data_IF_907259823254
#
_entry.id   IF_907259823254
#
_cell.length_a   1.000
_cell.length_b   1.000
_cell.length_c   1.000
_cell.angle_alpha   90.00
_cell.angle_beta   90.00
_cell.angle_gamma   90.00
#
_symmetry.space_group_name_H-M   'P 1'
#
loop_
_entity.id
_entity.type
_entity.pdbx_description
1 polymer ?
#
# COMPACT_ATOMS: atom_id res chain seq x y z
N UNK A 1 71.72 20.41 -29.17
CA UNK A 1 70.92 21.59 -28.43
C UNK A 1 70.04 21.38 -28.20
N UNK A 2 69.99 21.15 -26.75
CA UNK A 2 68.53 20.99 -26.22
C UNK A 2 67.09 22.36 -26.64
N UNK A 3 66.07 21.21 -26.27
CA UNK A 3 65.07 22.03 -26.06
C UNK A 3 63.89 20.73 -25.25
N UNK A 4 63.58 21.05 -24.24
CA UNK A 4 62.57 19.94 -23.47
C UNK A 4 60.82 20.86 -24.17
N UNK A 5 60.32 20.01 -24.05
CA UNK A 5 58.73 19.74 -23.62
C UNK A 5 57.70 20.47 -24.49
N UNK A 6 56.66 19.46 -24.57
CA UNK A 6 55.29 20.16 -24.29
C UNK A 6 54.36 18.24 -23.89
N UNK A 7 53.71 17.72 -22.84
CA UNK A 7 52.72 16.75 -22.49
C UNK A 7 51.55 17.54 -23.16
N UNK A 8 51.14 17.02 -23.97
CA UNK A 8 49.31 17.17 -24.58
C UNK A 8 48.80 16.19 -23.89
N UNK A 9 47.49 16.74 -22.94
CA UNK A 9 46.87 16.03 -22.38
C UNK A 9 45.75 15.29 -23.38
N UNK A 10 45.97 13.79 -22.92
CA UNK A 10 44.93 12.83 -23.24
C UNK A 10 43.51 13.28 -22.67
N UNK A 11 42.37 13.90 -23.73
CA UNK A 11 41.38 14.30 -23.09
C UNK A 11 40.16 13.27 -23.07
N UNK A 12 39.78 12.83 -21.96
CA UNK A 12 38.97 11.70 -21.60
C UNK A 12 37.96 11.64 -21.96
N UNK A 13 37.23 13.29 -22.84
CA UNK A 13 36.51 13.21 -23.51
C UNK A 13 36.01 12.18 -24.83
N UNK A 14 37.13 11.97 -25.56
CA UNK A 14 37.26 12.04 -26.78
C UNK A 14 37.12 10.22 -26.60
N UNK A 15 37.84 9.61 -25.94
CA UNK A 15 37.34 8.53 -25.43
C UNK A 15 36.16 7.90 -25.59
N UNK A 16 35.22 8.81 -24.74
CA UNK A 16 34.14 8.25 -24.42
C UNK A 16 32.67 8.31 -25.54
N UNK A 17 33.37 9.37 -26.72
CA UNK A 17 32.27 9.51 -28.27
C UNK A 17 33.23 8.06 -28.61
N UNK A 18 34.02 7.94 -28.97
CA UNK A 18 35.08 6.79 -29.39
C UNK A 18 34.28 5.39 -28.97
N UNK A 19 34.01 5.13 -28.07
CA UNK A 19 34.11 4.00 -27.48
C UNK A 19 31.84 3.68 -27.45
N UNK A 20 31.35 4.82 -27.39
CA UNK A 20 29.52 5.11 -27.82
C UNK A 20 29.42 4.74 -29.25
N UNK A 21 29.81 4.63 -30.10
CA UNK A 21 29.74 4.91 -31.44
C UNK A 21 29.69 3.09 -32.67
N UNK A 22 29.92 2.44 -31.72
CA UNK A 22 30.07 1.09 -32.25
C UNK A 22 29.60 -0.37 -31.92
N UNK A 23 28.62 0.17 -31.01
CA UNK A 23 27.71 -1.30 -30.58
C UNK A 23 26.20 -1.18 -30.40
N UNK A 24 25.63 -0.01 -31.43
CA UNK A 24 24.25 0.05 -31.57
C UNK A 24 23.62 -0.90 -32.64
N UNK A 25 23.91 -2.25 -33.11
CA UNK A 25 23.69 -2.85 -33.58
C UNK A 25 23.21 -4.13 -33.63
N UNK A 26 22.22 -4.45 -32.99
CA UNK A 26 21.68 -6.18 -32.85
C UNK A 26 21.60 -6.80 -32.21
N UNK A 27 21.04 -7.00 -30.96
CA UNK A 27 21.07 -8.27 -29.95
C UNK A 27 19.73 -8.22 -29.34
N UNK A 28 19.02 -7.31 -29.47
CA UNK A 28 17.40 -6.95 -28.91
C UNK A 28 16.55 -7.20 -29.32
N UNK A 29 16.26 -7.30 -30.61
CA UNK A 29 15.64 -7.72 -31.72
C UNK A 29 15.22 -9.29 -31.70
N UNK A 30 14.33 -9.83 -31.04
CA UNK A 30 13.81 -11.52 -30.57
C UNK A 30 14.24 -12.10 -29.51
N UNK A 31 14.78 -10.88 -28.56
CA UNK A 31 14.68 -11.26 -26.81
C UNK A 31 13.84 -11.29 -26.51
N UNK A 32 12.62 -12.41 -26.41
CA UNK A 32 11.44 -12.62 -25.24
C UNK A 32 12.30 -12.05 -24.14
N UNK A 33 11.73 -11.10 -23.79
CA UNK A 33 12.79 -11.06 -21.70
C UNK A 33 11.80 -12.48 -21.01
N UNK A 34 12.60 -13.68 -21.03
CA UNK A 34 11.76 -14.35 -20.34
C UNK A 34 10.94 -13.48 -18.70
N UNK A 35 9.78 -13.53 -18.67
CA UNK A 35 8.71 -13.56 -17.40
C UNK A 35 9.56 -14.25 -16.29
N UNK A 36 10.79 -13.93 -16.11
CA UNK A 36 11.17 -14.67 -14.92
C UNK A 36 10.11 -14.32 -13.56
N UNK A 37 9.63 -15.21 -13.32
CA UNK A 37 8.81 -15.52 -12.39
C UNK A 37 9.45 -15.85 -11.57
N UNK A 38 10.08 -15.31 -10.57
CA UNK A 38 10.98 -15.18 -9.39
C UNK A 38 10.44 -16.36 -8.69
N UNK A 39 11.24 -17.90 -8.10
CA UNK A 39 10.03 -18.53 -7.81
C UNK A 39 10.15 -18.27 -6.31
N UNK A 40 9.53 -17.07 -6.12
CA UNK A 40 8.96 -15.77 -4.53
C UNK A 40 7.49 -16.13 -4.92
N UNK A 41 6.92 -17.06 -3.86
CA UNK A 41 5.23 -16.62 -4.05
C UNK A 41 5.06 -15.06 -3.81
N UNK A 42 4.31 -14.30 -4.26
CA UNK A 42 4.16 -12.99 -4.95
C UNK A 42 2.61 -12.62 -3.90
N UNK A 43 1.72 -13.64 -3.71
CA UNK A 43 0.87 -13.23 -2.94
C UNK A 43 1.07 -12.35 -1.62
N UNK A 44 0.28 -11.34 -1.78
CA UNK A 44 0.10 -10.71 -0.85
C UNK A 44 -0.52 -11.16 0.25
N UNK A 45 -0.23 -11.25 1.30
CA UNK A 45 -0.70 -11.68 2.45
C UNK A 45 -1.88 -10.28 3.23
N UNK A 46 -2.69 -10.92 3.73
CA UNK A 46 -3.14 -9.95 4.36
C UNK A 46 -4.22 -10.20 6.06
N UNK A 47 -4.00 -9.14 6.90
CA UNK A 47 -4.71 -9.75 8.13
C UNK A 47 -6.15 -8.21 7.85
N UNK A 48 -7.27 -8.44 8.70
CA UNK A 48 -7.90 -7.86 8.45
C UNK A 48 -8.50 -7.28 10.28
N UNK A 49 -7.89 -6.06 11.02
CA UNK A 49 -8.53 -5.67 12.50
C UNK A 49 -9.97 -5.08 12.11
N UNK A 50 -10.44 -5.33 12.82
CA UNK A 50 -12.07 -4.88 13.12
C UNK A 50 -13.07 -5.54 11.55
N UNK A 51 -13.56 -7.20 11.99
CA UNK A 51 -13.65 -7.74 11.01
C UNK A 51 -15.02 -7.20 11.35
N UNK A 52 -15.63 -5.69 11.36
CA UNK A 52 -17.26 -5.25 11.46
C UNK A 52 -17.65 -5.36 9.79
N UNK A 53 -18.87 -4.35 9.28
CA UNK A 53 -19.31 -4.41 7.92
C UNK A 53 -18.03 -4.11 7.11
N UNK A 54 -17.75 -2.77 8.07
CA UNK A 54 -16.27 -1.94 7.12
C UNK A 54 -15.23 -3.04 6.82
N UNK A 55 -14.83 -3.19 7.81
CA UNK A 55 -13.60 -4.43 7.72
C UNK A 55 -13.65 -5.21 6.53
N UNK A 56 -15.32 -6.15 6.58
CA UNK A 56 -15.45 -6.75 5.80
C UNK A 56 -15.51 -6.26 4.51
N UNK A 57 -16.51 -5.41 3.91
CA UNK A 57 -16.03 -4.36 2.47
C UNK A 57 -14.19 -3.89 2.26
N UNK A 58 -13.80 -3.44 3.29
CA UNK A 58 -12.40 -3.30 2.74
C UNK A 58 -11.82 -4.60 2.29
N UNK A 59 -11.58 -5.63 3.19
CA UNK A 59 -10.73 -7.16 2.57
C UNK A 59 -11.74 -7.37 1.44
N UNK A 60 -12.74 -7.58 1.20
CA UNK A 60 -13.68 -7.81 -0.27
C UNK A 60 -13.12 -7.06 -1.07
N UNK A 61 -13.10 -5.63 -0.91
CA UNK A 61 -12.13 -4.95 -2.44
C UNK A 61 -10.72 -5.46 -2.35
N UNK A 62 -10.22 -5.51 -1.42
CA UNK A 62 -8.81 -5.87 -1.49
C UNK A 62 -8.52 -7.75 -2.24
N UNK A 63 -9.63 -8.45 -2.29
CA UNK A 63 -9.46 -9.44 -2.28
C UNK A 63 -10.09 -9.76 -3.87
N UNK A 64 -11.03 -8.79 -4.22
CA UNK A 64 -11.41 -8.75 -5.54
C UNK A 64 -10.96 -8.22 -6.53
N UNK A 65 -9.30 -7.39 -6.13
CA UNK A 65 -8.59 -7.25 -7.19
C UNK A 65 -8.26 -8.70 -8.25
N UNK A 66 -8.04 -8.09 -9.59
CA UNK A 66 -7.60 -9.09 -10.66
C UNK A 66 -6.36 -9.85 -10.15
N UNK A 67 -5.92 -11.10 -10.15
CA UNK A 67 -4.68 -11.74 -9.77
C UNK A 67 -3.91 -11.89 -10.92
N UNK A 68 -4.10 -11.07 -12.13
CA UNK A 68 -3.20 -10.28 -13.08
C UNK A 68 -2.49 -9.13 -12.59
N UNK A 69 -3.06 -8.43 -11.88
CA UNK A 69 -2.93 -7.10 -10.67
C UNK A 69 -2.23 -7.42 -10.06
N UNK A 70 -2.64 -8.42 -8.70
CA UNK A 70 -1.88 -8.54 -7.13
C UNK A 70 -2.67 -9.86 -6.48
N UNK A 71 -2.46 -10.78 -6.54
CA UNK A 71 -2.71 -12.10 -5.91
C UNK A 71 -2.52 -11.63 -4.59
N UNK A 72 -3.68 -11.60 -3.87
CA UNK A 72 -3.88 -11.27 -2.45
C UNK A 72 -4.96 -12.74 -1.91
N UNK A 73 -4.36 -12.91 -0.59
CA UNK A 73 -5.01 -14.10 0.22
C UNK A 73 -4.94 -13.45 1.96
N UNK A 74 -6.41 -12.96 2.35
CA UNK A 74 -6.83 -13.62 3.46
C UNK A 74 -5.93 -14.47 4.44
N UNK A 75 -5.21 -14.21 5.68
CA UNK A 75 -4.81 -15.05 6.58
C UNK A 75 -4.89 -15.14 7.39
N UNK A 76 -5.42 -13.51 7.88
CA UNK A 76 -5.99 -13.56 9.63
C UNK A 76 -6.84 -12.32 9.85
N UNK A 77 -7.62 -12.68 11.07
CA UNK A 77 -8.82 -11.64 11.15
C UNK A 77 -8.80 -11.12 12.30
N UNK A 78 -9.07 -10.51 13.37
CA UNK A 78 -9.18 -9.51 14.37
C UNK A 78 -10.25 -9.07 14.77
N UNK A 79 -11.13 -9.07 15.70
CA UNK A 79 -12.12 -8.46 16.25
C UNK A 79 -12.66 -8.47 17.67
N UNK A 80 -13.08 -7.98 18.39
CA UNK A 80 -13.77 -8.25 20.25
C UNK A 80 -14.77 -8.66 20.12
N UNK A 81 -15.91 -8.75 18.90
CA UNK A 81 -16.98 -9.42 18.90
C UNK A 81 -16.91 -10.69 17.74
N UNK A 82 -17.43 -12.15 18.64
CA UNK A 82 -17.41 -13.26 17.95
C UNK A 82 -18.50 -12.89 17.00
N UNK A 83 -19.53 -12.56 17.22
CA UNK A 83 -20.28 -12.54 15.73
C UNK A 83 -20.38 -11.79 14.94
N UNK A 84 -19.55 -10.77 15.11
CA UNK A 84 -19.10 -10.04 13.79
C UNK A 84 -17.90 -10.65 13.33
N UNK A 85 -16.94 -11.15 13.52
CA UNK A 85 -16.03 -11.98 12.83
C UNK A 85 -16.80 -13.32 12.20
N UNK A 86 -17.88 -13.74 13.23
CA UNK A 86 -17.91 -15.18 12.50
C UNK A 86 -18.78 -14.45 11.35
N UNK A 87 -19.53 -13.62 11.08
CA UNK A 87 -20.60 -12.78 9.57
C UNK A 87 -18.99 -12.77 8.56
N UNK A 88 -18.22 -11.76 8.91
CA UNK A 88 -17.80 -11.35 8.34
C UNK A 88 -16.67 -12.76 7.45
N UNK A 89 -16.12 -13.38 8.11
CA UNK A 89 -15.60 -14.87 7.53
C UNK A 89 -16.70 -15.23 6.65
N UNK A 90 -17.38 -15.70 7.60
CA UNK A 90 -18.56 -16.56 6.70
C UNK A 90 -18.93 -16.01 5.38
N UNK A 91 -19.17 -14.70 5.39
CA UNK A 91 -19.28 -13.47 4.01
C UNK A 91 -18.29 -13.95 3.56
N UNK A 92 -16.67 -12.95 3.36
CA UNK A 92 -15.52 -13.37 2.64
C UNK A 92 -15.43 -14.85 1.70
N UNK A 93 -15.37 -16.03 2.63
CA UNK A 93 -14.77 -16.62 2.55
C UNK A 93 -15.92 -17.70 1.38
N UNK A 94 -17.41 -17.39 1.58
CA UNK A 94 -18.37 -17.57 0.43
C UNK A 94 -18.04 -16.44 -0.86
N UNK A 95 -17.53 -15.74 -0.68
CA UNK A 95 -17.30 -14.82 -1.68
C UNK A 95 -15.84 -15.38 -2.67
N UNK A 96 -15.13 -15.58 -1.90
CA UNK A 96 -13.10 -15.33 -2.37
C UNK A 96 -12.75 -16.84 -2.06
N UNK A 97 -13.25 -18.04 -1.20
CA UNK A 97 -13.45 -19.24 -1.94
C UNK A 97 -11.90 -19.47 -1.14
N UNK A 98 -10.93 -19.93 -2.03
CA UNK A 98 -9.51 -19.98 -1.46
C UNK A 98 -8.74 -18.85 -1.45
N UNK A 99 -9.04 -17.55 -1.89
CA UNK A 99 -8.32 -16.62 -1.15
C UNK A 99 -8.69 -15.89 0.32
N UNK A 100 -9.27 -16.79 1.22
CA UNK A 100 -9.63 -16.73 2.61
C UNK A 100 -8.83 -18.35 3.03
N UNK A 101 -7.89 -18.08 3.89
CA UNK A 101 -7.23 -19.01 4.68
C UNK A 101 -6.54 -18.47 6.07
N UNK A 102 -8.43 -18.09 6.76
CA UNK A 102 -8.89 -18.21 8.40
C UNK A 102 -8.84 -19.27 8.66
N UNK A 103 -8.57 -20.22 9.07
CA UNK A 103 -8.42 -21.16 9.78
C UNK A 103 -9.17 -20.91 11.41
N UNK A 104 -9.84 -21.56 12.06
CA UNK A 104 -10.04 -20.95 13.55
C UNK A 104 -9.12 -20.68 14.36
N UNK A 105 -7.87 -21.12 14.61
CA UNK A 105 -6.67 -20.34 15.02
C UNK A 105 -5.98 -19.03 14.51
N UNK A 106 -6.61 -18.78 13.39
CA UNK A 106 -6.08 -17.33 13.31
C UNK A 106 -7.61 -16.30 13.37
N UNK A 107 -8.40 -16.62 13.71
CA UNK A 107 -9.52 -15.66 14.17
C UNK A 107 -9.29 -15.43 15.74
N UNK A 108 -8.91 -14.12 15.87
CA UNK A 108 -8.27 -13.12 17.57
C UNK A 108 -9.77 -12.86 17.62
N UNK A 109 -9.72 -13.22 18.94
CA UNK A 109 -11.37 -12.08 19.68
C UNK A 109 -10.16 -11.71 20.86
N UNK A 110 -10.40 -10.61 21.05
CA UNK A 110 -10.09 -9.83 22.26
C UNK A 110 -9.29 -8.18 21.77
N UNK A 111 -8.96 -7.35 23.14
CA UNK A 111 -7.94 -6.59 22.72
C UNK A 111 -6.48 -6.93 22.07
N UNK A 112 -5.76 -7.70 22.48
CA UNK A 112 -4.46 -8.02 22.12
C UNK A 112 -4.50 -8.98 20.36
N UNK A 113 -6.05 -9.22 20.00
CA UNK A 113 -5.85 -10.01 18.51
C UNK A 113 -5.03 -9.15 17.16
N UNK A 114 -5.40 -7.86 17.41
CA UNK A 114 -4.83 -6.93 16.07
C UNK A 114 -3.31 -7.60 16.11
N UNK A 115 -2.76 -7.45 17.36
CA UNK A 115 -0.88 -7.81 17.14
C UNK A 115 -0.60 -9.25 16.89
N UNK A 116 -1.81 -10.18 17.18
CA UNK A 116 -1.64 -11.64 16.73
C UNK A 116 -2.16 -11.81 15.30
N UNK A 117 -3.03 -11.05 14.94
CA UNK A 117 -3.37 -11.33 13.78
C UNK A 117 -2.23 -10.65 12.43
N UNK A 118 -1.58 -9.91 13.11
CA UNK A 118 0.15 -9.28 12.27
C UNK A 118 1.02 -9.92 12.22
N UNK A 119 1.19 -10.73 13.49
CA UNK A 119 2.11 -11.84 13.73
C UNK A 119 1.80 -12.72 12.55
N UNK A 120 0.93 -13.35 11.96
CA UNK A 120 0.79 -13.75 10.70
C UNK A 120 0.95 -13.55 9.34
N UNK A 121 1.34 -12.09 9.29
CA UNK A 121 2.16 -11.60 8.16
C UNK A 121 3.51 -11.18 8.44
N UNK A 122 4.41 -11.22 6.97
CA UNK A 122 5.35 -11.24 6.85
C UNK A 122 5.62 -9.70 6.04
N UNK A 123 6.81 -9.44 6.72
CA UNK A 123 7.56 -8.00 6.30
C UNK A 123 7.16 -7.67 4.46
N UNK A 124 6.29 -6.28 4.58
CA UNK A 124 5.75 -6.32 3.61
C UNK A 124 4.52 -6.63 3.47
N UNK A 125 3.80 -7.60 3.46
CA UNK A 125 2.47 -7.78 3.40
C UNK A 125 1.53 -6.54 4.33
N UNK A 126 0.02 -6.66 3.89
CA UNK A 126 -0.65 -5.47 4.25
C UNK A 126 -1.67 -6.05 5.13
N UNK A 127 -2.02 -4.98 6.02
CA UNK A 127 -3.26 -4.97 7.51
C UNK A 127 -3.85 -4.20 7.20
N UNK A 128 -5.59 -4.27 7.18
CA UNK A 128 -6.20 -3.34 7.16
C UNK A 128 -6.74 -2.73 8.39
N UNK A 129 -6.99 -1.38 8.76
CA UNK A 129 -7.47 -1.38 9.97
C UNK A 129 -8.54 -0.59 9.42
N UNK A 130 -9.89 -1.29 10.67
CA UNK A 130 -11.27 -0.54 10.14
C UNK A 130 -11.81 -0.75 12.09
N UNK A 131 -11.06 -0.89 12.94
CA UNK A 131 -11.39 -0.45 14.01
C UNK A 131 -11.97 1.06 14.15
N UNK A 132 -12.54 1.55 15.22
CA UNK A 132 -13.10 2.86 15.87
C UNK A 132 -11.25 3.34 15.86
N UNK A 133 -11.41 4.89 15.50
CA UNK A 133 -9.68 5.58 15.71
C UNK A 133 -9.02 5.64 16.64
N UNK A 134 -9.79 5.84 17.93
CA UNK A 134 -8.74 5.91 19.46
C UNK A 134 -8.02 5.00 19.56
N UNK A 135 -7.71 3.59 18.98
CA UNK A 135 -6.62 2.29 19.26
C UNK A 135 -5.91 2.87 17.97
N UNK A 136 -6.12 3.69 17.28
CA UNK A 136 -5.46 3.57 15.67
C UNK A 136 -3.76 3.72 15.83
N UNK A 137 -3.49 4.15 16.71
CA UNK A 137 -1.62 4.24 16.75
C UNK A 137 -1.25 3.60 17.41
N UNK A 138 -2.01 2.43 18.09
CA UNK A 138 -1.33 1.72 18.81
C UNK A 138 -1.20 0.46 17.71
N UNK A 139 -2.44 0.10 16.98
CA UNK A 139 -2.20 -0.95 15.89
C UNK A 139 -0.77 -0.24 14.79
N UNK A 140 -0.95 0.83 14.68
CA UNK A 140 -0.11 1.72 13.62
C UNK A 140 1.73 1.47 13.76
N UNK A 141 1.50 1.43 15.16
CA UNK A 141 3.04 1.67 15.65
C UNK A 141 3.07 0.14 15.83
N UNK A 142 2.42 -1.26 15.41
CA UNK A 142 2.56 -2.03 15.51
C UNK A 142 3.18 -2.64 14.47
N UNK A 143 2.31 -2.38 13.25
CA UNK A 143 2.39 -2.95 12.00
C UNK A 143 3.38 -2.13 11.18
N UNK A 144 4.22 -0.89 11.74
CA UNK A 144 5.39 -0.52 11.81
C UNK A 144 6.60 -0.87 12.03
N UNK A 145 6.94 -1.59 13.04
CA UNK A 145 7.70 -2.18 13.96
C UNK A 145 7.77 -3.54 12.98
N UNK A 146 6.68 -4.49 12.68
CA UNK A 146 6.63 -5.19 11.86
C UNK A 146 7.03 -4.85 10.40
N UNK A 147 6.95 -4.17 10.06
CA UNK A 147 7.33 -3.39 8.67
C UNK A 147 6.40 -4.29 7.44
N UNK A 148 5.21 -3.83 8.13
CA UNK A 148 3.44 -3.85 7.26
C UNK A 148 3.22 -3.10 6.02
N UNK A 149 2.76 -2.83 5.59
CA UNK A 149 2.04 -2.10 4.37
C UNK A 149 0.42 -1.78 5.53
N UNK A 150 0.31 -0.70 5.00
CA UNK A 150 -0.89 0.05 6.01
C UNK A 150 -2.37 0.11 4.94
N UNK A 151 -3.18 -0.34 5.04
CA UNK A 151 -4.66 0.53 4.94
C UNK A 151 -5.34 0.75 6.37
N UNK A 152 -5.84 2.25 6.16
CA UNK A 152 -7.25 2.33 7.43
C UNK A 152 -7.63 3.17 7.29
N UNK A 153 -8.74 2.47 7.85
CA UNK A 153 -10.53 3.54 7.30
C UNK A 153 -10.69 4.87 7.92
N UNK A 154 -10.89 5.91 7.16
CA UNK A 154 -11.27 7.38 8.04
C UNK A 154 -12.48 7.36 8.91
N UNK A 155 -12.38 7.88 10.25
CA UNK A 155 -11.49 8.90 10.46
C UNK A 155 -9.72 8.08 11.15
N UNK A 156 -8.78 8.99 11.40
CA UNK A 156 -7.64 8.06 11.66
C UNK A 156 -7.49 8.42 12.83
N UNK A 157 -8.03 9.99 13.60
CA UNK A 157 -7.68 9.47 14.96
C UNK A 157 -8.49 10.55 15.82
N UNK A 158 -8.89 11.01 16.94
CA UNK A 158 -10.78 11.20 17.72
C UNK A 158 -10.19 12.75 17.86
N UNK A 159 -8.79 12.87 18.38
CA UNK A 159 -8.10 14.54 18.65
C UNK A 159 -6.94 14.85 18.14
N UNK A 160 -6.39 16.09 18.83
CA UNK A 160 -5.40 16.80 18.16
C UNK A 160 -3.87 16.33 18.27
N UNK A 161 -3.98 16.08 19.67
CA UNK A 161 -3.19 15.06 20.61
C UNK A 161 -2.56 13.70 20.02
N UNK A 162 -3.09 12.71 19.60
CA UNK A 162 -3.80 11.75 18.64
C UNK A 162 -3.30 12.18 17.40
N UNK A 163 -3.69 13.21 17.08
CA UNK A 163 -3.37 13.43 15.36
C UNK A 163 -1.72 13.80 15.10
N UNK A 164 -0.79 14.75 15.81
CA UNK A 164 0.46 14.84 16.27
C UNK A 164 1.50 13.60 16.53
N UNK A 165 1.00 12.44 17.16
CA UNK A 165 1.29 10.94 17.72
C UNK A 165 1.52 10.26 16.34
N UNK A 166 0.23 10.44 15.22
CA UNK A 166 -0.06 9.74 14.17
C UNK A 166 0.67 10.45 13.28
N UNK A 167 1.24 11.39 13.10
CA UNK A 167 1.95 12.14 12.08
C UNK A 167 3.87 11.65 12.47
N UNK A 168 3.89 11.50 13.80
CA UNK A 168 4.88 11.48 13.87
C UNK A 168 5.34 9.61 13.97
N UNK A 169 4.67 8.95 13.85
CA UNK A 169 4.91 7.56 13.86
C UNK A 169 4.59 7.06 11.92
N UNK A 170 4.01 8.40 11.18
CA UNK A 170 3.87 8.44 9.77
C UNK A 170 5.36 8.61 9.33
N UNK A 171 6.26 9.43 9.59
CA UNK A 171 7.33 9.56 9.47
C UNK A 171 8.43 9.02 9.63
N UNK A 172 8.29 7.76 10.86
CA UNK A 172 8.61 6.30 11.33
C UNK A 172 8.49 5.76 10.00
N UNK A 173 7.09 5.43 9.39
CA UNK A 173 6.96 4.55 8.71
C UNK A 173 7.51 5.21 7.26
N UNK A 174 7.55 5.98 6.78
CA UNK A 174 8.31 6.71 5.44
C UNK A 174 9.72 6.10 5.79
N UNK A 175 10.48 6.49 6.27
CA UNK A 175 12.07 5.89 6.97
C UNK A 175 12.13 4.38 6.82
N UNK A 176 11.28 3.87 6.69
CA UNK A 176 11.11 2.62 6.35
C UNK A 176 10.34 2.11 5.36
N UNK A 177 9.85 3.09 4.80
CA UNK A 177 9.54 2.51 3.14
C UNK A 177 8.30 2.16 3.00
N UNK A 178 7.02 2.38 3.75
CA UNK A 178 6.13 1.31 4.02
C UNK A 178 4.71 2.16 3.14
N UNK A 179 3.89 1.30 2.36
CA UNK A 179 2.87 2.26 1.52
C UNK A 179 1.75 2.15 3.06
N UNK A 180 1.16 3.35 2.79
CA UNK A 180 0.58 3.56 3.98
C UNK A 180 -1.13 4.19 2.98
N UNK A 181 -1.94 3.50 2.76
CA UNK A 181 -3.26 3.83 2.73
C UNK A 181 -4.05 4.53 3.77
N UNK A 182 -5.08 5.48 3.34
CA UNK A 182 -6.16 5.92 4.04
C UNK A 182 -7.34 5.92 2.88
N UNK A 183 -8.86 5.57 3.63
CA UNK A 183 -9.89 5.42 3.19
C UNK A 183 -10.88 6.42 2.94
N UNK A 184 -10.00 7.13 1.74
CA UNK A 184 -10.31 8.11 1.54
C UNK A 184 -11.21 8.17 -0.17
N UNK A 185 -11.94 7.70 0.29
CA UNK A 185 -12.84 6.79 -1.27
C UNK A 185 -13.70 7.55 -2.44
N UNK A 186 -13.92 9.04 -2.24
CA UNK A 186 -14.15 10.16 -2.70
C UNK A 186 -13.18 10.27 -3.53
N UNK A 187 -11.58 10.07 -3.18
CA UNK A 187 -10.68 10.75 -4.09
C UNK A 187 -10.57 9.75 -5.47
N UNK A 188 -11.43 8.20 -5.61
CA UNK A 188 -11.39 7.44 -6.15
C UNK A 188 -12.43 7.97 -7.20
N UNK A 189 -12.99 8.79 -6.84
CA UNK A 189 -14.48 8.78 -7.93
C UNK A 189 -14.24 8.99 -9.34
N UNK A 190 -15.04 9.05 -10.12
CA UNK A 190 -14.14 9.36 -11.47
C UNK A 190 -15.19 10.70 -11.70
N UNK A 191 -16.13 10.96 -11.17
CA UNK A 191 -17.17 12.09 -11.05
C UNK A 191 -16.44 13.54 -10.42
N UNK A 192 -16.02 12.84 -9.28
CA UNK A 192 -15.41 13.67 -8.29
C UNK A 192 -13.64 13.84 -8.54
N UNK A 193 -13.36 13.24 -9.82
CA UNK A 193 -11.47 13.76 -10.08
C UNK A 193 -12.00 14.30 -11.59
N UNK A 194 -13.37 14.45 -12.09
CA UNK A 194 -13.63 15.01 -13.32
C UNK A 194 -13.73 16.49 -12.75
N UNK A 195 -14.41 16.79 -11.70
CA UNK A 195 -14.92 18.33 -10.81
C UNK A 195 -13.77 18.81 -10.62
N UNK A 196 -12.63 18.36 -9.65
CA UNK A 196 -11.19 18.51 -9.29
C UNK A 196 -10.58 19.13 -10.73
N UNK A 197 -10.43 18.35 -11.84
CA UNK A 197 -9.71 19.02 -12.82
C UNK A 197 -10.57 19.95 -13.72
N UNK A 198 -12.16 20.28 -13.94
CA UNK A 198 -12.33 21.49 -13.79
C UNK A 198 -12.25 22.83 -13.20
N UNK A 199 -11.86 22.30 -11.61
CA UNK A 199 -11.42 23.35 -10.77
C UNK A 199 -10.40 23.60 -10.93
N UNK A 200 -9.36 23.25 -11.36
CA UNK A 200 -7.47 23.16 -11.86
C UNK A 200 -7.47 23.73 -12.87
N UNK A 201 -8.45 23.69 -13.94
CA UNK A 201 -8.17 23.73 -15.19
C UNK A 201 -8.79 25.61 -15.42
N UNK A 202 -9.36 25.93 -14.08
CA UNK A 202 -10.32 27.22 -13.99
C UNK A 202 -11.27 27.55 -14.65
N UNK A 203 -12.05 26.57 -15.06
CA UNK A 203 -13.29 26.62 -15.54
C UNK A 203 -14.29 27.19 -14.66
N UNK A 204 -14.13 27.07 -13.79
CA UNK A 204 -14.91 27.95 -12.58
C UNK A 204 -14.62 29.41 -12.30
N UNK A 205 -13.62 29.63 -12.68
CA UNK A 205 -13.11 31.00 -12.04
C UNK A 205 -12.43 30.73 -10.86
N UNK A 206 -12.56 31.93 -10.25
CA UNK A 206 -11.80 32.04 -8.30
C UNK A 206 -13.55 31.44 -7.86
N UNK A 207 -12.61 30.41 -6.60
CA UNK A 207 -13.19 29.77 -6.13
C UNK A 207 -13.93 30.18 -4.71
N UNK A 208 -14.85 31.08 -4.41
CA UNK A 208 -15.13 31.71 -3.04
C UNK A 208 -15.92 30.87 -2.27
N UNK A 209 -16.72 29.94 -2.47
CA UNK A 209 -16.82 29.04 -1.57
C UNK A 209 -17.31 27.55 -2.02
N UNK A 210 -16.77 26.49 -1.74
CA UNK A 210 -17.22 24.65 -1.60
C UNK A 210 -17.96 24.54 -0.56
N UNK A 211 -18.97 23.98 -0.71
CA UNK A 211 -19.61 23.24 0.10
C UNK A 211 -20.06 22.09 0.06
N UNK A 212 -19.92 20.52 1.09
CA UNK A 212 -20.06 19.21 0.37
C UNK A 212 -21.27 18.99 1.28
N UNK A 213 -22.14 18.22 0.67
CA UNK A 213 -23.18 17.63 1.69
C UNK A 213 -23.10 15.95 1.45
N UNK A 214 -23.65 15.46 2.46
CA UNK A 214 -23.20 14.02 2.50
C UNK A 214 -24.81 13.61 2.59
N UNK A 215 -25.14 13.65 1.56
CA UNK A 215 -26.56 12.93 1.04
C UNK A 215 -27.39 11.22 1.77
#
# INVERSE_FOLDING_TARGET
MSKTTELSSSNRRDFIKTTGSATAASVLAGVAIPRVHSAVDDTTQIAVVGAGGRGTGAADNALSVPSEIARNKLVAMADVSTAKMDNSYKALKRRHKDSVDVPADRRYIGFDGYSKAMDNLNRGDVVIFTTPCAFRWVHYKKAIDKGLNVFMEKPLCPDGPTARRMLALNDLAKEKNLKVGVGLMCRHSRARGELFNRIKDGELGDINLLRAYRL
#
